data_IF_710168506797
#
_entry.id   IF_710168506797
#
_cell.length_a   1.000
_cell.length_b   1.000
_cell.length_c   1.000
_cell.angle_alpha   90.00
_cell.angle_beta   90.00
_cell.angle_gamma   90.00
#
_symmetry.space_group_name_H-M   'P 1'
#
loop_
_entity.id
_entity.type
_entity.pdbx_description
1 polymer ?
#
# COMPACT_ATOMS: atom_id res chain seq x y z
N UNK A 1 30.74 -54.81 -22.73
CA UNK A 1 31.40 -52.97 -23.08
C UNK A 1 30.27 -52.26 -22.33
N UNK A 2 29.95 -52.15 -21.37
CA UNK A 2 28.41 -51.51 -20.98
C UNK A 2 28.72 -49.86 -20.52
N UNK A 3 28.25 -48.77 -20.94
CA UNK A 3 28.35 -47.72 -20.05
C UNK A 3 27.42 -47.48 -19.52
N UNK A 4 27.57 -47.04 -18.50
CA UNK A 4 26.51 -46.78 -16.74
C UNK A 4 26.43 -45.14 -17.32
N UNK A 5 25.79 -44.43 -17.40
CA UNK A 5 26.20 -42.99 -17.07
C UNK A 5 24.99 -42.44 -16.12
N UNK A 6 25.56 -42.33 -14.99
CA UNK A 6 25.02 -41.90 -13.79
C UNK A 6 24.69 -40.12 -14.28
N UNK A 7 23.66 -40.26 -13.95
CA UNK A 7 22.85 -39.10 -14.41
C UNK A 7 22.93 -38.66 -12.81
N UNK A 8 23.98 -37.30 -12.82
CA UNK A 8 23.96 -36.53 -11.66
C UNK A 8 22.68 -35.34 -11.62
N UNK A 9 21.66 -35.81 -11.20
CA UNK A 9 20.84 -34.79 -10.53
C UNK A 9 20.82 -34.12 -9.89
N UNK A 10 20.82 -32.67 -10.31
CA UNK A 10 21.40 -31.58 -9.28
C UNK A 10 20.04 -31.49 -8.12
N UNK A 11 21.30 -31.47 -7.02
CA UNK A 11 20.63 -31.28 -5.70
C UNK A 11 20.35 -29.50 -5.33
N UNK A 12 20.12 -28.86 -6.25
CA UNK A 12 19.97 -27.52 -6.44
C UNK A 12 18.64 -27.00 -6.08
N UNK A 13 17.73 -27.69 -6.39
CA UNK A 13 16.16 -27.51 -5.85
C UNK A 13 15.85 -27.82 -4.76
N UNK A 14 16.11 -28.11 -3.79
CA UNK A 14 16.12 -27.94 -2.17
C UNK A 14 16.07 -26.75 -1.33
N UNK A 15 17.33 -25.95 -1.93
CA UNK A 15 17.92 -24.41 -1.22
C UNK A 15 16.41 -23.51 -0.48
N UNK A 16 15.24 -23.89 -1.80
CA UNK A 16 14.34 -22.58 -1.55
C UNK A 16 13.36 -22.78 -1.03
N UNK A 17 13.38 -23.69 0.06
CA UNK A 17 11.98 -23.62 0.65
C UNK A 17 12.37 -23.21 2.62
N UNK A 18 13.06 -21.76 2.45
CA UNK A 18 13.24 -20.89 3.53
C UNK A 18 11.70 -20.63 3.15
N UNK A 19 11.61 -20.97 4.81
CA UNK A 19 10.14 -20.67 5.55
C UNK A 19 9.77 -19.32 5.28
N UNK A 20 9.07 -19.09 4.02
CA UNK A 20 8.64 -17.91 3.99
C UNK A 20 8.21 -16.89 5.20
N UNK A 21 8.69 -16.39 5.75
CA UNK A 21 7.94 -15.74 7.02
C UNK A 21 7.11 -14.95 6.46
N UNK A 22 5.94 -14.78 7.38
CA UNK A 22 5.36 -13.49 6.81
C UNK A 22 5.24 -12.84 6.99
N UNK A 23 6.15 -11.56 6.28
CA UNK A 23 6.88 -10.13 6.62
C UNK A 23 5.06 -9.50 6.21
N UNK A 24 4.39 -9.77 6.33
CA UNK A 24 3.13 -8.96 5.93
C UNK A 24 2.68 -8.49 7.53
N UNK A 25 3.13 -9.06 8.46
CA UNK A 25 3.10 -8.91 10.01
C UNK A 25 3.92 -7.78 10.69
N UNK A 26 4.75 -7.38 9.92
CA UNK A 26 5.18 -6.39 9.94
C UNK A 26 4.79 -4.87 8.72
N UNK A 27 3.82 -5.09 8.36
CA UNK A 27 3.82 -3.92 7.75
C UNK A 27 2.44 -3.11 8.24
N UNK A 28 2.78 -2.00 8.38
CA UNK A 28 1.83 -1.17 9.17
C UNK A 28 1.48 0.30 8.01
N UNK A 29 0.40 0.14 7.42
CA UNK A 29 -0.36 0.96 6.03
C UNK A 29 -0.38 2.43 7.08
N UNK A 30 -0.48 3.06 8.24
CA UNK A 30 -0.78 4.21 8.79
C UNK A 30 0.93 4.67 8.93
N UNK A 31 1.82 4.34 8.92
CA UNK A 31 3.15 4.89 8.98
C UNK A 31 3.07 6.32 7.71
N UNK A 32 3.21 7.68 8.41
CA UNK A 32 3.85 8.65 7.56
C UNK A 32 2.04 9.19 7.72
N UNK A 33 0.99 8.82 7.99
CA UNK A 33 -0.40 9.19 7.90
C UNK A 33 -0.90 10.17 9.31
N UNK A 34 0.38 10.60 10.34
CA UNK A 34 -0.41 11.67 11.18
C UNK A 34 0.97 12.43 11.50
N UNK A 35 0.34 13.39 11.89
CA UNK A 35 1.26 14.22 12.61
C UNK A 35 1.78 15.08 11.02
N UNK A 36 2.78 15.36 10.25
CA UNK A 36 3.35 16.62 9.27
C UNK A 36 3.62 15.57 8.34
N UNK A 37 3.55 13.82 8.16
CA UNK A 37 3.61 13.22 7.19
C UNK A 37 3.51 13.23 6.15
N UNK A 38 2.44 13.72 6.03
CA UNK A 38 1.51 14.04 4.39
C UNK A 38 1.84 12.84 3.45
N UNK A 39 1.17 11.09 4.41
CA UNK A 39 1.09 10.04 3.44
C UNK A 39 -0.29 9.37 3.16
N UNK A 40 -0.80 9.20 2.06
CA UNK A 40 -2.12 8.90 1.85
C UNK A 40 -1.68 7.18 2.30
N UNK A 41 -2.94 6.65 2.90
CA UNK A 41 -3.52 5.37 3.23
C UNK A 41 -3.90 4.47 2.02
N UNK A 42 -3.03 3.83 1.09
CA UNK A 42 -3.60 2.77 0.62
C UNK A 42 -2.38 2.14 0.15
N UNK A 43 -2.56 0.93 -1.04
CA UNK A 43 -1.72 0.22 -1.70
C UNK A 43 -1.75 0.88 -3.02
N UNK A 44 -0.28 0.92 -3.53
CA UNK A 44 0.17 1.63 -4.42
C UNK A 44 1.46 0.71 -5.08
N UNK A 45 1.14 -0.41 -6.20
CA UNK A 45 2.65 -1.43 -6.50
C UNK A 45 2.44 -0.96 -8.44
N UNK A 46 3.99 -1.04 -8.78
CA UNK A 46 5.09 0.11 -8.04
C UNK A 46 5.10 1.78 -8.44
N UNK A 47 4.04 1.82 -9.25
CA UNK A 47 4.03 3.09 -10.02
C UNK A 47 2.35 3.37 -10.43
N UNK A 48 1.25 2.91 -9.44
CA UNK A 48 -0.14 2.51 -9.75
C UNK A 48 -0.99 3.92 -10.28
N UNK A 49 -1.43 3.72 -11.30
CA UNK A 49 -2.30 5.28 -11.63
C UNK A 49 -3.82 5.44 -10.35
N UNK A 50 -3.78 4.18 -9.64
CA UNK A 50 -5.21 4.03 -8.72
C UNK A 50 -4.22 4.25 -7.33
N UNK A 51 -4.20 5.04 -6.90
CA UNK A 51 -4.00 5.05 -5.07
C UNK A 51 -5.44 5.36 -4.12
N UNK A 52 -6.29 3.88 -4.18
CA UNK A 52 -7.78 3.49 -4.03
C UNK A 52 -6.92 4.06 -2.25
N UNK A 53 -8.13 5.03 -1.46
CA UNK A 53 -8.04 5.33 0.01
C UNK A 53 -9.30 6.52 0.09
N UNK A 54 -9.06 5.95 2.08
CA UNK A 54 -10.26 7.24 2.04
C UNK A 54 -9.71 8.48 2.00
N UNK A 55 -10.92 9.49 1.99
CA UNK A 55 -10.98 10.71 1.57
C UNK A 55 -11.65 11.37 3.01
N UNK A 56 -10.78 12.66 3.79
CA UNK A 56 -11.44 12.81 4.92
C UNK A 56 -11.72 14.34 4.51
N UNK A 57 -12.33 15.63 4.60
CA UNK A 57 -12.65 16.68 5.17
C UNK A 57 -11.48 17.12 5.22
N UNK A 58 -11.26 18.75 4.37
CA UNK A 58 -9.61 18.79 4.93
C UNK A 58 -9.46 20.12 5.77
N UNK A 59 -8.73 19.76 6.69
CA UNK A 59 -8.89 20.93 8.32
C UNK A 59 -7.33 21.12 8.05
N UNK A 60 -6.81 22.09 7.11
CA UNK A 60 -5.29 22.34 7.13
C UNK A 60 -4.57 21.74 6.42
N UNK A 61 -3.13 21.85 6.31
CA UNK A 61 -1.97 21.30 5.43
C UNK A 61 -1.44 19.81 5.81
N UNK A 62 -1.95 19.58 7.32
CA UNK A 62 -1.62 17.99 7.79
C UNK A 62 -2.58 16.58 6.89
N UNK A 63 -3.82 17.71 6.75
CA UNK A 63 -4.99 16.78 5.66
C UNK A 63 -4.60 17.03 4.09
N UNK A 64 -3.27 16.99 3.36
CA UNK A 64 -3.26 17.23 2.31
C UNK A 64 -3.33 16.06 1.26
N UNK A 65 -3.05 14.72 1.88
CA UNK A 65 -3.19 13.42 1.36
C UNK A 65 -4.22 12.97 1.36
N UNK A 66 -5.34 13.91 1.88
CA UNK A 66 -6.92 12.77 1.46
C UNK A 66 -7.28 12.15 3.49
N UNK A 67 -5.76 11.88 3.60
CA UNK A 67 -6.35 10.95 5.33
C UNK A 67 -5.27 11.08 6.11
N UNK A 68 -5.84 11.47 7.60
CA UNK A 68 -4.70 11.78 8.65
C UNK A 68 -5.46 11.20 9.87
N UNK A 69 -4.34 10.05 10.18
CA UNK A 69 -4.57 8.99 11.10
C UNK A 69 -5.43 9.97 12.09
N UNK A 70 -5.77 10.97 12.69
CA UNK A 70 -6.31 11.52 13.85
C UNK A 70 -7.34 11.82 13.65
N UNK A 71 -8.37 11.94 12.40
CA UNK A 71 -9.45 11.91 12.47
C UNK A 71 -10.25 11.04 12.05
N UNK A 72 -11.79 11.32 12.52
CA UNK A 72 -12.70 9.76 12.59
C UNK A 72 -13.89 10.01 11.54
N UNK A 73 -13.46 10.90 10.52
CA UNK A 73 -14.84 11.34 9.73
C UNK A 73 -14.20 10.82 8.12
N UNK A 74 -15.27 10.21 7.45
CA UNK A 74 -14.81 9.83 6.81
C UNK A 74 -15.97 10.67 5.26
N UNK A 75 -15.50 11.22 4.38
CA UNK A 75 -16.20 11.22 3.76
C UNK A 75 -16.70 10.74 2.54
N UNK A 76 -15.65 9.42 1.97
CA UNK A 76 -15.82 8.85 1.44
C UNK A 76 -14.42 8.30 0.71
N UNK A 77 -14.35 7.26 -0.40
CA UNK A 77 -12.83 6.83 -1.20
C UNK A 77 -12.32 7.47 -2.21
N UNK A 78 -11.38 8.32 -2.41
CA UNK A 78 -10.84 8.69 -3.17
C UNK A 78 -9.98 7.42 -4.22
N UNK A 79 -9.36 7.87 -5.65
CA UNK A 79 -8.70 6.75 -6.20
C UNK A 79 -7.32 7.71 -6.82
N UNK A 80 -7.23 8.88 -6.40
CA UNK A 80 -5.84 9.32 -6.55
C UNK A 80 -5.46 10.48 -5.53
N UNK A 81 -4.35 10.05 -4.65
CA UNK A 81 -3.95 10.73 -3.64
C UNK A 81 -2.47 11.00 -3.88
N UNK A 82 -2.19 12.19 -3.25
CA UNK A 82 -0.55 12.89 -3.51
C UNK A 82 -0.20 12.13 -2.12
N UNK A 83 1.42 11.77 -1.76
CA UNK A 83 1.70 11.47 -0.65
C UNK A 83 3.41 12.41 -0.68
N UNK A 84 3.87 12.97 -0.05
CA UNK A 84 5.40 13.19 0.61
C UNK A 84 4.65 15.03 0.93
N UNK A 85 3.66 15.70 -0.04
CA UNK A 85 3.93 16.51 -0.56
C UNK A 85 3.01 18.02 0.41
N UNK A 86 3.33 19.25 0.11
CA UNK A 86 2.89 20.02 1.09
C UNK A 86 1.35 21.07 0.34
N UNK A 87 0.93 20.13 -0.66
CA UNK A 87 -0.11 20.88 -1.47
C UNK A 87 -1.45 20.10 -1.32
N UNK A 88 -2.56 20.71 -1.58
CA UNK A 88 -3.85 20.08 -1.24
C UNK A 88 -3.80 18.54 -2.49
N UNK A 89 -4.30 17.47 -2.10
CA UNK A 89 -5.22 16.59 -2.93
C UNK A 89 -5.65 16.78 -4.05
N UNK A 90 -5.61 15.65 -5.20
CA UNK A 90 -6.02 16.22 -6.72
C UNK A 90 -7.27 16.95 -6.95
N UNK A 91 -8.34 16.53 -5.48
CA UNK A 91 -9.54 16.73 -5.89
C UNK A 91 -10.56 15.83 -6.85
N UNK A 92 -10.17 14.61 -6.66
CA UNK A 92 -10.93 13.74 -7.50
C UNK A 92 -12.34 12.87 -7.11
N UNK A 93 -12.93 12.37 -8.14
CA UNK A 93 -14.10 11.84 -7.81
C UNK A 93 -14.09 10.82 -5.99
N UNK A 94 -14.97 11.11 -5.41
CA UNK A 94 -14.92 10.43 -3.99
C UNK A 94 -16.37 9.90 -4.22
N UNK A 95 -16.09 8.55 -3.59
CA UNK A 95 -17.21 7.61 -3.62
C UNK A 95 -18.04 6.97 -2.56
N UNK A 96 -18.94 7.66 -2.04
CA UNK A 96 -19.32 6.94 -0.36
C UNK A 96 -19.95 5.71 -0.68
N UNK A 97 -20.04 4.47 -0.67
CA UNK A 97 -21.16 3.82 -0.36
C UNK A 97 -22.19 3.86 0.64
N UNK A 98 -23.12 3.90 0.34
CA UNK A 98 -24.23 4.15 1.79
C UNK A 98 -25.33 2.45 0.99
N UNK A 99 -26.16 1.84 2.60
CA UNK A 99 -26.75 0.58 2.40
C UNK A 99 -28.24 1.24 2.71
N UNK A 100 -29.37 1.15 2.05
CA UNK A 100 -30.51 1.53 2.44
C UNK A 100 -31.37 0.85 3.62
#
# INVERSE_FOLDING_TARGET
MTCVLAGGYSQASLAQQAKSSNLTQFVNPRIGTGGHGHVFLGANVPFGYVQLGPTEPSRGWDWCSGYHHSDSILIGFGHQHLSGTGIGDLGDVAFLPVTD
#
